data_IF_441873480913
#
_entry.id   IF_441873480913
#
_cell.length_a   1.000
_cell.length_b   1.000
_cell.length_c   1.000
_cell.angle_alpha   90.00
_cell.angle_beta   90.00
_cell.angle_gamma   90.00
#
_symmetry.space_group_name_H-M   'P 1'
#
loop_
_entity.id
_entity.type
_entity.pdbx_description
1 polymer ?
#
# COMPACT_ATOMS: atom_id res chain seq x y z
N UNK A 1 20.75 -22.01 3.57
CA UNK A 1 19.78 -21.31 3.92
C UNK A 1 19.24 -20.75 2.54
N UNK A 2 18.64 -20.97 1.64
CA UNK A 2 17.59 -19.38 0.87
C UNK A 2 17.16 -18.67 2.10
N UNK A 3 17.43 -17.47 2.25
CA UNK A 3 16.60 -16.46 3.37
C UNK A 3 15.29 -15.99 2.15
N UNK A 4 14.67 -15.90 2.64
CA UNK A 4 13.26 -15.59 2.58
C UNK A 4 13.01 -13.99 2.65
N UNK A 5 13.37 -13.26 1.40
CA UNK A 5 13.31 -11.55 1.45
C UNK A 5 14.34 -11.19 2.44
N UNK A 6 14.07 -10.09 3.00
CA UNK A 6 15.59 -9.18 3.60
C UNK A 6 14.61 -8.22 4.86
N UNK A 7 15.39 -8.14 5.63
CA UNK A 7 14.83 -7.28 6.98
C UNK A 7 14.19 -6.00 5.73
N UNK A 8 13.18 -5.13 6.17
CA UNK A 8 12.35 -4.54 5.92
C UNK A 8 13.08 -3.12 6.55
N UNK A 9 13.78 -2.19 5.94
CA UNK A 9 14.36 -0.71 6.36
C UNK A 9 14.14 0.38 5.42
N UNK A 10 13.81 1.49 5.59
CA UNK A 10 13.55 2.83 5.52
C UNK A 10 14.06 2.54 3.99
N UNK A 11 16.36 2.44 4.27
CA UNK A 11 16.86 2.44 3.01
C UNK A 11 16.05 1.35 1.86
N UNK A 12 15.93 0.07 2.17
CA UNK A 12 15.44 -0.76 1.31
C UNK A 12 13.73 -0.60 0.30
N UNK A 13 12.78 -0.34 1.50
CA UNK A 13 11.54 0.11 1.19
C UNK A 13 11.11 1.26 1.38
N UNK A 14 11.61 2.16 1.43
CA UNK A 14 11.13 3.61 1.65
C UNK A 14 10.11 4.14 2.79
N UNK A 15 9.76 3.08 3.60
CA UNK A 15 8.69 3.11 4.89
C UNK A 15 9.60 3.78 6.14
N UNK A 16 9.31 4.45 6.68
CA UNK A 16 10.08 4.86 7.97
C UNK A 16 10.31 3.84 9.39
N UNK A 17 11.95 4.06 9.37
CA UNK A 17 12.03 3.13 10.27
C UNK A 17 11.08 3.36 11.75
N UNK A 18 10.51 4.03 12.00
CA UNK A 18 9.83 4.62 13.26
C UNK A 18 8.09 3.83 12.77
N UNK A 19 7.59 4.12 11.84
CA UNK A 19 6.75 3.51 11.32
C UNK A 19 6.69 1.93 10.93
N UNK A 20 7.79 1.49 10.55
CA UNK A 20 7.83 0.09 10.74
C UNK A 20 7.93 -0.58 11.84
N UNK A 21 8.04 -0.11 12.99
CA UNK A 21 8.19 -0.13 14.28
C UNK A 21 6.46 -0.49 14.96
N UNK A 22 5.95 0.61 14.42
CA UNK A 22 4.80 1.10 14.58
C UNK A 22 3.65 0.00 13.78
N UNK A 23 3.72 0.14 12.20
CA UNK A 23 2.86 -1.04 12.11
C UNK A 23 3.34 -2.24 12.15
N UNK A 24 4.47 -2.89 12.81
CA UNK A 24 4.89 -4.10 13.28
C UNK A 24 4.08 -4.64 14.90
N UNK A 25 4.27 -3.67 15.65
CA UNK A 25 3.09 -3.46 16.17
C UNK A 25 1.39 -3.67 16.38
N UNK A 26 0.80 -2.95 15.17
CA UNK A 26 -0.37 -3.17 14.46
C UNK A 26 -0.61 -4.25 14.01
N UNK A 27 0.78 -4.82 13.34
CA UNK A 27 0.54 -6.69 12.52
C UNK A 27 -0.05 -7.36 14.11
N UNK A 28 1.06 -6.99 14.98
CA UNK A 28 1.02 -7.89 15.95
C UNK A 28 -0.34 -7.64 16.58
N UNK A 29 -0.15 -6.90 17.33
CA UNK A 29 -1.71 -6.84 18.16
C UNK A 29 -2.94 -7.35 17.25
N UNK A 30 -3.62 -6.82 15.72
CA UNK A 30 -4.49 -7.23 15.09
C UNK A 30 -4.14 -8.58 14.31
N UNK A 31 -3.05 -9.24 15.02
CA UNK A 31 -2.60 -10.50 14.19
C UNK A 31 -3.17 -10.89 12.74
N UNK A 32 -2.18 -10.19 11.86
CA UNK A 32 -2.62 -9.80 10.64
C UNK A 32 -1.61 -10.11 9.78
N UNK A 33 -1.59 -10.45 8.82
CA UNK A 33 -0.48 -10.12 7.88
C UNK A 33 -0.71 -8.94 7.05
N UNK A 34 0.01 -7.51 7.33
CA UNK A 34 0.19 -6.61 6.47
C UNK A 34 1.09 -6.36 5.39
N UNK A 35 0.51 -5.88 3.85
CA UNK A 35 1.65 -5.68 2.78
C UNK A 35 1.47 -4.66 2.41
N UNK A 36 2.60 -4.02 2.10
CA UNK A 36 3.04 -2.73 1.17
C UNK A 36 4.13 -2.87 0.22
N UNK A 37 3.17 -1.61 -0.49
CA UNK A 37 4.43 -1.72 -1.87
C UNK A 37 5.37 -0.83 -1.14
N UNK A 38 6.59 -0.96 -1.59
CA UNK A 38 7.56 0.04 -1.45
C UNK A 38 7.21 1.73 -2.12
N UNK A 39 8.36 2.34 -0.91
CA UNK A 39 7.91 4.15 -1.02
C UNK A 39 9.39 4.68 -1.60
N UNK A 40 9.06 5.71 -2.27
CA UNK A 40 10.24 6.38 -2.69
C UNK A 40 10.70 6.52 -1.66
N UNK A 41 12.23 6.63 -1.16
CA UNK A 41 13.01 6.46 -0.13
C UNK A 41 13.28 8.75 -0.17
N UNK A 42 12.88 9.03 -0.78
CA UNK A 42 13.11 10.54 -0.66
C UNK A 42 11.31 11.20 0.12
N UNK A 43 10.41 10.44 -0.19
CA UNK A 43 8.89 10.63 0.24
C UNK A 43 9.36 10.24 1.82
N UNK A 44 10.27 8.92 2.01
CA UNK A 44 10.58 8.28 3.75
C UNK A 44 10.54 9.79 4.44
N UNK A 45 11.84 11.04 3.87
CA UNK A 45 12.16 11.93 4.52
C UNK A 45 10.98 12.37 4.42
N UNK A 46 10.73 13.43 3.83
CA UNK A 46 9.50 14.33 3.56
C UNK A 46 8.46 13.69 4.58
N UNK A 47 7.58 12.69 4.58
CA UNK A 47 6.37 12.60 5.89
C UNK A 47 7.53 12.22 7.14
N UNK A 48 8.43 12.20 7.84
CA UNK A 48 9.80 12.53 8.66
C UNK A 48 9.37 14.36 9.08
N UNK A 49 9.77 15.07 8.09
CA UNK A 49 9.35 16.49 8.08
C UNK A 49 7.82 16.92 8.70
N UNK A 50 7.15 16.45 8.09
CA UNK A 50 5.90 16.23 8.42
C UNK A 50 5.17 16.71 6.79
N UNK A 51 5.66 16.63 5.56
CA UNK A 51 4.78 16.78 4.86
C UNK A 51 3.65 15.82 4.48
N UNK A 52 2.57 16.17 3.86
CA UNK A 52 1.39 15.23 3.79
C UNK A 52 1.48 13.98 2.67
N UNK A 53 0.65 13.27 2.96
CA UNK A 53 0.75 12.25 1.53
C UNK A 53 -0.38 12.21 1.08
N UNK A 54 -0.58 12.17 -0.20
CA UNK A 54 -1.19 12.20 -1.83
C UNK A 54 -2.58 11.13 -1.21
N UNK A 55 -3.91 11.05 -1.20
CA UNK A 55 -5.10 10.56 -1.78
C UNK A 55 -5.73 10.34 -2.70
N UNK A 56 -6.56 9.94 -3.09
CA UNK A 56 -6.82 9.49 -4.43
C UNK A 56 -7.70 10.87 -5.13
N UNK A 57 -7.67 12.29 -4.47
CA UNK A 57 -7.94 13.06 -4.76
C UNK A 57 -6.91 14.25 -5.76
N UNK A 58 -5.81 13.57 -5.77
CA UNK A 58 -4.49 13.84 -5.72
C UNK A 58 -4.13 13.03 -7.10
N UNK A 59 -4.27 12.94 -8.42
CA UNK A 59 -3.74 11.92 -9.35
C UNK A 59 -2.02 12.32 -9.80
N UNK A 60 -1.68 13.23 -9.30
CA UNK A 60 -0.70 13.73 -10.40
C UNK A 60 0.79 12.65 -9.89
N UNK A 61 1.63 12.93 -10.29
CA UNK A 61 3.00 12.02 -10.33
C UNK A 61 3.56 12.34 -9.84
N UNK A 62 4.63 11.74 -9.00
CA UNK A 62 5.90 12.50 -8.22
C UNK A 62 6.76 13.16 -9.00
N UNK A 63 7.85 13.53 -8.59
CA UNK A 63 8.73 13.97 -9.08
C UNK A 63 9.84 13.40 -8.65
N UNK A 64 11.03 12.58 -9.17
CA UNK A 64 12.40 12.24 -9.34
C UNK A 64 13.63 13.48 -9.69
N UNK A 65 13.16 14.77 -9.83
CA UNK A 65 13.89 15.71 -9.89
C UNK A 65 14.64 16.58 -8.82
N UNK A 66 15.79 16.71 -8.98
CA UNK A 66 16.45 17.39 -7.83
C UNK A 66 16.07 17.63 -6.66
N UNK A 67 15.73 18.92 -6.41
CA UNK A 67 15.12 19.86 -5.03
C UNK A 67 13.81 19.30 -4.98
N UNK A 68 13.06 18.98 -6.32
CA UNK A 68 11.77 18.66 -6.31
C UNK A 68 11.08 17.25 -5.65
N UNK A 69 12.32 16.18 -5.66
CA UNK A 69 11.89 15.23 -5.83
C UNK A 69 11.10 14.39 -4.52
N UNK A 70 10.03 13.57 -5.15
CA UNK A 70 9.43 13.51 -3.56
C UNK A 70 7.75 14.18 -4.01
N UNK A 71 8.27 15.34 -3.97
CA UNK A 71 7.04 16.12 -4.48
C UNK A 71 6.14 15.73 -5.45
N UNK A 72 4.80 16.68 -5.40
CA UNK A 72 4.15 16.09 -6.60
C UNK A 72 3.66 17.77 -7.26
N UNK A 73 4.61 18.08 -8.69
CA UNK A 73 4.32 19.32 -9.21
C UNK A 73 3.63 19.59 -9.73
N UNK A 74 2.75 20.74 -9.61
CA UNK A 74 1.86 21.10 -10.34
C UNK A 74 1.86 20.96 -12.19
N UNK A 75 3.33 21.09 -12.69
CA UNK A 75 3.73 21.10 -13.87
C UNK A 75 3.98 19.54 -14.15
N UNK A 76 3.68 19.23 -15.08
CA UNK A 76 4.05 17.75 -14.91
C UNK A 76 5.45 17.41 -16.33
N UNK A 77 5.68 18.72 -16.53
CA UNK A 77 7.13 18.31 -17.03
C UNK A 77 8.02 18.30 -16.11
N UNK A 78 7.88 19.07 -14.78
CA UNK A 78 8.36 18.42 -13.26
C UNK A 78 8.46 16.78 -12.85
N UNK A 79 7.54 16.07 -13.37
CA UNK A 79 7.52 14.75 -12.65
C UNK A 79 8.39 13.83 -13.25
N UNK A 80 7.80 12.94 -13.04
CA UNK A 80 8.65 11.47 -13.11
C UNK A 80 8.21 10.99 -14.83
N UNK A 81 6.96 11.43 -15.35
CA UNK A 81 6.69 11.21 -16.66
C UNK A 81 6.95 12.22 -17.11
N UNK A 82 7.94 13.71 -17.10
CA UNK A 82 8.24 14.29 -18.33
C UNK A 82 8.86 14.13 -19.58
N UNK A 83 9.13 13.08 -19.68
CA UNK A 83 9.40 11.67 -20.98
C UNK A 83 8.42 12.08 -22.07
N UNK A 84 7.08 11.93 -21.65
CA UNK A 84 5.84 11.69 -22.87
C UNK A 84 5.42 12.43 -22.44
N UNK A 85 4.93 13.55 -23.39
CA UNK A 85 4.16 14.65 -23.63
C UNK A 85 2.69 14.24 -23.61
N UNK A 86 2.18 12.97 -23.49
CA UNK A 86 0.69 12.93 -23.60
C UNK A 86 0.20 12.71 -22.29
N UNK A 87 1.31 12.03 -21.96
CA UNK A 87 0.93 11.53 -19.91
C UNK A 87 1.42 13.14 -19.71
N UNK A 88 2.25 14.23 -19.52
CA UNK A 88 2.30 15.32 -19.07
C UNK A 88 1.23 16.44 -19.31
N UNK A 89 0.26 16.26 -20.47
CA UNK A 89 -0.66 16.98 -20.87
C UNK A 89 -1.53 16.17 -20.09
N UNK A 90 -1.86 14.36 -19.79
CA UNK A 90 -3.08 14.27 -18.77
C UNK A 90 -3.03 14.77 -17.47
N UNK A 91 -1.83 14.81 -16.97
CA UNK A 91 -1.36 15.01 -15.78
C UNK A 91 -1.57 16.27 -15.23
N UNK A 92 -1.31 17.66 -16.61
CA UNK A 92 -1.67 18.37 -16.01
C UNK A 92 -3.27 19.07 -15.93
N UNK A 93 -4.07 18.32 -16.85
CA UNK A 93 -5.74 18.09 -16.87
C UNK A 93 -5.95 17.36 -15.15
N UNK A 94 -5.59 16.47 -15.14
CA UNK A 94 -5.39 15.91 -13.52
C UNK A 94 -5.40 16.70 -12.26
N UNK A 95 -4.39 17.21 -12.04
CA UNK A 95 -4.02 18.71 -11.22
C UNK A 95 -5.16 19.76 -10.98
N UNK A 96 -4.93 20.35 -12.44
CA UNK A 96 -6.01 21.13 -12.84
C UNK A 96 -7.60 21.12 -12.18
N UNK A 97 -8.24 19.13 -12.25
CA UNK A 97 -8.84 19.12 -11.76
C UNK A 97 -9.40 18.82 -10.62
N UNK A 98 -8.09 18.43 -9.79
CA UNK A 98 -8.35 18.78 -8.50
C UNK A 98 -7.91 19.81 -7.88
N UNK A 99 -7.47 20.59 -7.86
CA UNK A 99 -7.36 22.44 -7.61
C UNK A 99 -8.68 22.86 -7.48
N UNK A 100 -9.64 22.35 -8.26
CA UNK A 100 -11.05 22.95 -8.25
C UNK A 100 -11.53 22.31 -6.55
N UNK A 101 -11.34 21.35 -6.16
CA UNK A 101 -11.71 20.74 -4.57
C UNK A 101 -10.98 21.69 -3.66
N UNK A 102 -12.36 22.15 -2.95
CA UNK A 102 -12.08 23.23 -2.16
C UNK A 102 -10.79 22.75 -0.87
N UNK A 103 -10.60 21.52 -0.66
CA UNK A 103 -9.17 21.39 0.32
C UNK A 103 -7.95 21.10 -0.12
N UNK A 104 -8.17 21.17 -1.18
CA UNK A 104 -7.05 21.07 -2.57
C UNK A 104 -6.64 22.52 -2.72
N UNK A 105 -5.04 22.23 -2.40
CA UNK A 105 -3.88 23.96 -2.87
C UNK A 105 -2.96 23.80 -3.33
N UNK A 106 -2.00 24.59 -3.74
CA UNK A 106 -1.07 24.28 -4.09
C UNK A 106 -0.12 25.21 -3.90
N UNK A 107 1.56 25.58 -3.38
CA UNK A 107 2.46 25.76 -2.93
C UNK A 107 3.78 26.31 -3.56
N UNK A 108 4.10 27.62 -3.55
CA UNK A 108 5.43 27.40 -3.82
C UNK A 108 6.50 26.81 -2.81
N UNK A 109 6.96 25.83 -3.52
CA UNK A 109 8.29 25.41 -2.89
C UNK A 109 9.36 25.76 -2.82
N UNK A 110 10.11 26.11 -1.45
CA UNK A 110 10.92 26.85 -0.77
C UNK A 110 12.06 26.17 0.48
N UNK A 111 13.13 26.69 1.02
CA UNK A 111 13.70 26.22 1.87
C UNK A 111 13.24 25.46 2.94
N UNK A 112 12.28 26.49 3.46
CA UNK A 112 11.39 25.58 5.23
C UNK A 112 10.88 24.26 4.61
N UNK A 113 10.51 23.42 3.27
CA UNK A 113 10.87 22.60 3.07
C UNK A 113 11.61 21.51 2.98
N UNK A 114 12.46 21.67 4.01
CA UNK A 114 13.58 21.05 3.92
C UNK A 114 13.99 20.26 1.94
N UNK A 115 14.49 21.44 1.73
CA UNK A 115 15.09 20.94 0.30
C UNK A 115 16.44 21.77 0.21
N UNK A 116 17.33 21.00 -0.61
CA UNK A 116 18.21 21.70 -0.96
C UNK A 116 18.71 21.04 -2.35
N UNK A 117 19.68 22.18 -3.12
CA UNK A 117 20.54 21.71 -4.19
C UNK A 117 21.42 21.28 -4.60
N UNK A 118 21.81 20.19 -3.43
CA UNK A 118 22.36 19.07 -3.94
C UNK A 118 22.08 17.73 -5.38
N UNK A 119 21.11 18.18 -5.69
CA UNK A 119 20.48 16.95 -7.25
C UNK A 119 20.62 17.59 -7.98
N UNK A 120 21.47 19.00 -8.45
CA UNK A 120 21.30 19.30 -10.03
C UNK A 120 21.02 17.68 -10.91
N UNK A 121 20.41 18.31 -12.04
CA UNK A 121 20.53 17.89 -13.23
C UNK A 121 20.74 18.59 -14.80
N UNK A 122 21.70 17.91 -15.25
CA UNK A 122 22.44 18.51 -16.86
C UNK A 122 21.44 19.46 -17.21
N UNK A 123 20.03 19.14 -17.19
CA UNK A 123 19.04 19.86 -18.02
C UNK A 123 18.26 20.91 -17.12
N UNK A 124 18.62 20.77 -16.07
CA UNK A 124 17.76 21.50 -15.08
C UNK A 124 18.16 22.19 -13.69
N UNK A 125 18.67 23.88 -14.02
CA UNK A 125 19.06 24.40 -12.89
C UNK A 125 17.77 25.05 -12.06
N UNK A 126 18.74 24.91 -10.89
CA UNK A 126 17.63 25.47 -9.72
C UNK A 126 18.48 26.31 -9.15
N UNK A 127 17.97 27.32 -8.61
CA UNK A 127 18.24 28.55 -7.23
C UNK A 127 17.14 28.94 -6.53
N UNK A 128 17.69 29.52 -5.35
CA UNK A 128 16.52 30.26 -4.34
C UNK A 128 16.60 31.26 -5.10
N UNK A 129 15.13 32.09 -5.15
CA UNK A 129 14.81 33.77 -4.79
C UNK A 129 15.26 34.36 -3.38
N UNK A 130 15.23 35.92 -3.42
CA UNK A 130 15.73 36.34 -2.49
C UNK A 130 14.40 36.14 -0.95
N UNK A 131 13.34 35.49 -1.86
CA UNK A 131 12.20 34.59 -0.18
C UNK A 131 12.01 33.23 -0.17
N UNK A 132 13.56 32.61 -0.50
CA UNK A 132 13.83 30.99 -1.12
C UNK A 132 12.98 30.49 -1.08
N UNK A 133 12.13 31.06 -1.86
CA UNK A 133 11.66 30.12 -3.08
C UNK A 133 12.05 29.33 -4.66
N UNK A 134 11.89 28.34 -4.48
CA UNK A 134 12.51 27.72 -5.62
C UNK A 134 12.47 27.81 -6.62
N UNK A 135 13.40 28.06 -7.63
CA UNK A 135 13.35 28.98 -9.01
C UNK A 135 13.77 27.37 -9.90
N UNK A 136 12.95 26.87 -10.88
CA UNK A 136 13.56 26.03 -12.23
C UNK A 136 13.72 26.84 -13.52
N UNK A 137 15.08 26.43 -14.27
CA UNK A 137 14.97 26.81 -15.92
C UNK A 137 15.43 25.40 -16.32
N UNK A 138 14.52 25.23 -17.58
CA UNK A 138 15.13 24.18 -18.12
C UNK A 138 15.29 24.52 -19.39
N UNK A 139 17.53 24.42 -18.93
CA UNK A 139 18.71 24.81 -19.97
C UNK A 139 18.41 24.91 -21.62
N UNK A 140 17.86 23.62 -21.34
CA UNK A 140 18.02 23.13 -23.63
C UNK A 140 16.82 23.80 -23.78
N UNK A 141 15.94 24.50 -23.19
CA UNK A 141 14.67 25.28 -24.29
C UNK A 141 14.75 26.72 -23.71
N UNK A 142 15.73 26.72 -23.17
CA UNK A 142 16.57 28.80 -22.67
C UNK A 142 15.52 29.60 -21.83
N UNK A 143 14.95 28.51 -21.22
CA UNK A 143 13.42 29.34 -20.28
C UNK A 143 13.97 30.64 -19.74
N UNK A 144 12.88 31.54 -19.14
CA UNK A 144 13.21 32.10 -17.99
C UNK A 144 12.92 30.91 -16.46
N UNK A 145 13.93 31.28 -15.43
CA UNK A 145 13.59 30.91 -14.35
C UNK A 145 11.74 31.35 -13.97
N UNK A 146 11.54 30.32 -13.06
CA UNK A 146 10.30 30.68 -12.88
C UNK A 146 9.96 29.54 -11.24
N UNK A 147 9.03 30.15 -10.67
CA UNK A 147 8.51 29.20 -9.41
C UNK A 147 7.96 28.08 -9.69
N UNK A 148 8.61 26.96 -8.42
CA UNK A 148 8.35 25.77 -8.43
C UNK A 148 6.96 25.80 -7.39
N UNK A 149 5.70 25.25 -8.21
CA UNK A 149 4.69 25.17 -7.69
C UNK A 149 4.11 23.36 -7.61
N UNK A 150 3.86 23.04 -5.79
CA UNK A 150 3.55 21.51 -5.88
C UNK A 150 2.02 22.00 -5.40
N UNK A 151 1.55 20.47 -5.71
CA UNK A 151 0.49 20.35 -4.87
C UNK A 151 0.19 19.91 -3.22
N UNK A 152 -0.68 20.47 -3.00
CA UNK A 152 -0.74 19.90 -1.00
C UNK A 152 -2.52 20.07 -0.82
N UNK A 153 -2.75 19.64 0.52
CA UNK A 153 -3.57 19.65 1.15
C UNK A 153 -3.74 21.40 2.32
N UNK A 154 -5.01 22.11 1.69
CA UNK A 154 -5.09 23.60 2.65
C UNK A 154 -5.49 22.89 4.06
N UNK A 155 -4.66 23.94 5.08
CA UNK A 155 -5.15 23.74 6.57
C UNK A 155 -6.41 23.93 6.80
N UNK A 156 -7.48 23.34 7.51
CA UNK A 156 -8.34 23.82 8.15
C UNK A 156 -8.74 24.34 8.98
N UNK A 157 -9.14 26.15 8.63
CA UNK A 157 -9.10 27.31 9.28
C UNK A 157 -8.33 28.35 8.48
N UNK A 158 -7.53 27.60 7.85
CA UNK A 158 -6.42 28.75 6.84
C UNK A 158 -7.15 28.61 5.35
N UNK A 159 -7.59 30.12 4.95
CA UNK A 159 -7.33 30.03 3.76
C UNK A 159 -6.20 30.06 2.19
N UNK A 160 -5.36 30.49 3.13
CA UNK A 160 -3.83 30.31 2.25
C UNK A 160 -2.68 29.61 2.54
N UNK A 161 -2.82 28.68 3.52
CA UNK A 161 -2.04 27.85 4.51
C UNK A 161 -2.10 26.35 3.26
N UNK A 162 -1.15 25.60 2.56
CA UNK A 162 -1.06 24.47 1.80
C UNK A 162 0.11 23.87 2.39
N UNK A 163 -0.43 22.52 3.30
CA UNK A 163 0.78 21.49 3.32
C UNK A 163 1.28 21.13 1.94
N UNK A 164 2.40 20.85 1.07
CA UNK A 164 2.78 20.31 0.48
C UNK A 164 2.44 18.47 0.60
N UNK A 165 2.53 17.81 -0.14
CA UNK A 165 2.01 16.25 -0.39
C UNK A 165 3.27 15.59 -0.92
N UNK A 166 3.58 14.39 -0.75
CA UNK A 166 4.51 13.07 -1.18
C UNK A 166 3.64 12.04 -0.98
N UNK A 167 4.09 10.97 -1.64
CA UNK A 167 3.93 9.31 -1.72
C UNK A 167 3.06 9.05 -0.48
N UNK A 168 2.47 8.23 -0.64
CA UNK A 168 1.47 7.64 0.22
C UNK A 168 2.07 5.99 0.59
N UNK A 169 1.84 5.86 1.76
CA UNK A 169 1.83 4.03 1.43
C UNK A 169 0.89 3.14 0.94
N UNK A 170 1.17 2.79 0.08
CA UNK A 170 -0.08 2.18 -0.61
C UNK A 170 -0.26 0.58 -0.16
N UNK A 171 -1.16 0.36 0.40
CA UNK A 171 -1.35 -1.44 0.67
C UNK A 171 -1.42 -2.07 -0.17
N UNK A 172 -0.38 -3.39 -0.51
CA UNK A 172 -1.18 -4.04 -1.09
C UNK A 172 -2.01 -5.00 -1.01
N UNK A 173 -1.87 -6.07 0.52
CA UNK A 173 -2.82 -6.56 1.02
C UNK A 173 -3.20 -6.46 2.72
N UNK A 174 -3.88 -7.18 2.89
CA UNK A 174 -4.73 -7.33 4.26
C UNK A 174 -5.29 -8.34 4.29
N UNK A 175 -4.37 -9.50 5.62
CA UNK A 175 -4.54 -10.58 5.87
C UNK A 175 -4.86 -10.88 7.17
N UNK A 176 -6.16 -10.67 7.58
CA UNK A 176 -6.20 -11.01 9.51
C UNK A 176 -6.68 -12.29 9.24
N UNK A 177 -6.31 -12.87 10.77
CA UNK A 177 -6.54 -14.40 11.34
C UNK A 177 -7.85 -13.68 11.46
N UNK A 178 -8.49 -15.55 10.91
CA UNK A 178 -9.67 -15.87 11.50
C UNK A 178 -10.12 -16.45 12.65
N UNK A 179 -8.70 -16.63 13.71
CA UNK A 179 -8.78 -17.25 14.75
C UNK A 179 -8.70 -16.05 15.82
N UNK A 180 -8.33 -15.32 15.44
CA UNK A 180 -7.91 -13.92 17.07
C UNK A 180 -8.17 -12.58 16.47
N UNK A 181 -8.88 -12.10 15.81
CA UNK A 181 -9.69 -10.56 16.12
C UNK A 181 -9.97 -9.82 16.80
N UNK A 182 -9.12 -9.44 17.78
CA UNK A 182 -9.20 -8.44 18.62
C UNK A 182 -11.12 -8.62 19.13
N UNK A 183 -11.38 -8.65 20.20
CA UNK A 183 -12.78 -7.96 20.41
C UNK A 183 -13.09 -6.65 19.60
N UNK A 184 -12.66 -5.99 19.64
CA UNK A 184 -13.34 -4.53 18.94
C UNK A 184 -13.26 -5.16 16.98
N UNK A 185 -12.72 -6.29 16.50
CA UNK A 185 -12.93 -6.82 14.74
C UNK A 185 -13.46 -8.63 15.15
N UNK A 186 -14.21 -8.72 16.51
CA UNK A 186 -14.72 -10.36 15.69
C UNK A 186 -15.75 -9.94 14.84
N UNK A 187 -15.16 -10.97 13.48
CA UNK A 187 -15.80 -11.48 12.21
C UNK A 187 -16.81 -12.15 12.79
N UNK A 188 -18.37 -11.91 12.82
CA UNK A 188 -19.27 -12.89 12.74
C UNK A 188 -19.28 -13.95 11.64
N UNK A 189 -18.69 -13.36 10.39
CA UNK A 189 -18.66 -14.50 9.58
C UNK A 189 -17.29 -13.67 8.32
N UNK A 190 -16.55 -14.47 7.54
CA UNK A 190 -15.70 -14.12 6.71
C UNK A 190 -16.36 -12.86 5.45
N UNK A 191 -17.81 -12.39 5.17
CA UNK A 191 -18.26 -11.84 4.66
C UNK A 191 -17.75 -10.07 4.69
N UNK A 192 -17.83 -9.92 6.41
CA UNK A 192 -17.25 -8.58 6.77
C UNK A 192 -16.21 -8.51 6.83
N UNK A 193 -15.02 -9.58 6.30
CA UNK A 193 -13.59 -8.88 5.93
C UNK A 193 -13.57 -8.72 4.08
N UNK A 194 -14.86 -9.25 3.51
CA UNK A 194 -14.65 -9.44 2.40
C UNK A 194 -15.73 -8.27 1.59
N UNK A 195 -16.63 -7.70 2.23
CA UNK A 195 -18.08 -7.05 2.13
C UNK A 195 -17.11 -5.43 1.57
N UNK A 196 -17.10 -5.06 0.34
CA UNK A 196 -16.26 -4.03 -0.29
C UNK A 196 -17.01 -2.94 -0.54
N UNK A 197 -17.20 -1.44 0.23
CA UNK A 197 -17.77 -0.38 -0.23
C UNK A 197 -17.18 1.12 -0.86
N UNK A 198 -17.65 1.97 -1.44
CA UNK A 198 -16.88 2.34 -1.78
C UNK A 198 -16.89 3.36 -0.90
N UNK A 199 -15.93 4.12 -0.40
CA UNK A 199 -15.68 5.45 0.57
C UNK A 199 -15.36 6.41 -0.18
N UNK A 200 -15.80 7.45 -0.54
CA UNK A 200 -15.19 8.60 -1.85
C UNK A 200 -13.84 8.98 -1.74
N UNK A 201 -13.23 8.88 -0.56
CA UNK A 201 -12.11 9.60 -0.52
C UNK A 201 -10.71 8.43 -0.44
N UNK A 202 -11.55 7.21 0.22
CA UNK A 202 -10.40 6.18 0.71
C UNK A 202 -10.44 4.69 -0.67
N UNK A 203 -11.92 5.25 -1.42
CA UNK A 203 -11.53 4.01 -2.73
C UNK A 203 -12.46 2.64 -1.81
N UNK A 204 -12.33 1.76 -2.58
CA UNK A 204 -12.61 0.98 -2.13
C UNK A 204 -12.39 -0.36 -1.19
N UNK A 205 -12.48 -0.46 -0.06
CA UNK A 205 -12.44 -1.19 1.20
C UNK A 205 -13.46 -1.91 2.36
N UNK A 206 -12.66 -3.01 2.82
CA UNK A 206 -14.08 -3.10 4.12
C UNK A 206 -13.79 -2.09 5.14
N UNK A 207 -14.91 -2.41 5.93
CA UNK A 207 -15.10 -1.97 7.42
C UNK A 207 -13.68 -1.96 8.25
N UNK A 208 -13.71 -3.38 8.15
CA UNK A 208 -12.15 -4.00 9.03
C UNK A 208 -10.73 -3.19 8.43
N UNK A 209 -10.37 -3.11 6.94
CA UNK A 209 -9.46 -2.49 6.11
C UNK A 209 -9.37 -0.76 6.78
N UNK A 210 -10.77 -0.43 7.24
CA UNK A 210 -11.19 0.93 7.34
C UNK A 210 -10.53 0.86 9.05
N UNK A 211 -11.13 0.70 9.58
CA UNK A 211 -10.59 0.76 11.08
C UNK A 211 -8.87 0.51 10.65
N UNK A 212 -8.38 -0.42 10.33
CA UNK A 212 -7.12 -0.88 10.59
C UNK A 212 -6.25 0.39 10.20
N UNK A 213 -6.43 0.68 8.86
CA UNK A 213 -5.67 2.05 8.29
C UNK A 213 -5.80 2.95 9.24
N UNK A 214 -7.03 3.03 9.76
CA UNK A 214 -7.30 4.35 10.97
C UNK A 214 -5.88 3.97 12.31
N UNK A 215 -5.90 2.54 12.90
CA UNK A 215 -4.87 2.00 14.08
C UNK A 215 -3.63 2.40 13.07
N UNK A 216 -3.02 1.91 12.13
CA UNK A 216 -1.67 2.38 11.21
C UNK A 216 -1.60 3.63 11.12
N UNK A 217 -2.39 4.38 10.81
CA UNK A 217 -2.33 6.32 10.69
C UNK A 217 -1.92 6.64 12.07
N UNK A 218 -3.14 5.85 12.90
CA UNK A 218 -2.74 7.08 14.50
C UNK A 218 -1.49 6.30 15.18
N UNK A 219 -1.19 5.20 15.09
CA UNK A 219 0.16 4.97 15.51
C UNK A 219 1.43 5.64 14.70
N UNK A 220 1.76 5.53 13.77
CA UNK A 220 2.41 6.52 12.88
C UNK A 220 2.71 7.89 13.00
N UNK A 221 1.59 8.26 13.24
CA UNK A 221 1.58 9.88 13.79
C UNK A 221 1.96 10.24 15.37
N UNK A 222 2.02 9.47 15.77
CA UNK A 222 2.74 9.55 17.26
C UNK A 222 4.01 9.77 17.28
N UNK A 223 4.89 9.49 16.00
CA UNK A 223 6.11 9.23 16.64
C UNK A 223 6.97 10.17 15.14
N UNK A 224 6.40 11.10 14.92
CA UNK A 224 6.78 11.99 13.77
C UNK A 224 6.05 13.48 14.30
N UNK A 225 7.32 14.41 13.51
CA UNK A 225 6.09 15.99 14.07
C UNK A 225 5.42 16.14 13.30
N UNK A 226 4.59 16.82 13.68
CA UNK A 226 3.15 17.00 12.87
C UNK A 226 2.15 16.08 11.63
N UNK A 227 2.78 14.62 12.58
CA UNK A 227 2.14 13.42 11.68
C UNK A 227 1.11 13.55 11.00
N UNK A 228 0.98 13.25 9.62
CA UNK A 228 0.01 12.72 9.04
C UNK A 228 -0.33 11.44 8.43
N UNK A 229 -1.76 10.98 8.04
CA UNK A 229 -2.27 10.21 7.83
C UNK A 229 -1.03 9.40 6.63
N UNK A 230 -0.44 8.47 6.58
CA UNK A 230 0.47 7.92 5.56
C UNK A 230 -0.31 6.66 4.71
N UNK A 231 -1.19 5.89 5.40
CA UNK A 231 -2.23 4.89 4.19
C UNK A 231 -3.54 6.07 4.47
N UNK A 232 -3.51 6.06 2.77
CA UNK A 232 -5.07 6.78 2.39
C UNK A 232 -6.16 6.75 1.53
N UNK A 233 -5.70 5.05 0.99
CA UNK A 233 -6.62 4.32 0.78
C UNK A 233 -7.10 2.76 0.40
N UNK A 234 -7.68 2.36 0.38
CA UNK A 234 -7.81 1.15 0.43
C UNK A 234 -6.46 -0.23 -0.03
N UNK A 235 -6.50 -0.91 0.13
CA UNK A 235 -5.72 -2.01 -0.62
C UNK A 235 -5.77 -2.40 -2.31
N UNK A 236 -4.65 -2.83 -3.03
CA UNK A 236 -4.46 -2.88 -4.30
C UNK A 236 -5.15 -4.02 -4.70
N UNK A 237 -5.60 -4.76 -4.02
CA UNK A 237 -6.26 -6.10 -3.90
C UNK A 237 -7.89 -5.52 -4.50
N UNK A 238 -8.08 -4.00 -4.44
CA UNK A 238 -9.53 -3.57 -4.82
C UNK A 238 -9.09 -2.39 -6.01
N UNK A 239 -7.87 -2.54 -6.54
CA UNK A 239 -7.69 -1.64 -7.64
C UNK A 239 -8.11 -2.04 -9.12
N UNK A 240 -8.53 -0.96 -9.22
CA UNK A 240 -9.37 -1.30 -10.85
C UNK A 240 -8.25 -1.36 -12.36
N UNK A 241 -7.25 -0.70 -11.45
CA UNK A 241 -6.15 -0.50 -12.44
C UNK A 241 -4.87 -1.40 -11.68
N UNK A 242 -4.83 -2.61 -11.45
CA UNK A 242 -3.57 -2.85 -11.10
C UNK A 242 -2.36 -2.80 -11.27
N UNK A 243 -1.45 -2.56 -10.70
CA UNK A 243 -0.28 -2.18 -10.48
C UNK A 243 0.83 -3.31 -9.94
N UNK A 244 1.84 -3.63 -11.13
CA UNK A 244 2.83 -4.91 -10.67
C UNK A 244 4.25 -4.85 -10.25
N UNK A 245 4.31 -4.27 -9.15
CA UNK A 245 5.19 -4.14 -8.20
C UNK A 245 6.26 -5.95 -8.26
N UNK A 246 7.40 -5.38 -8.31
CA UNK A 246 8.64 -6.40 -8.10
C UNK A 246 9.02 -6.99 -6.68
N UNK A 247 8.47 -6.18 -5.73
CA UNK A 247 9.27 -6.18 -4.37
C UNK A 247 7.51 -6.20 -3.69
N UNK A 248 7.62 -6.31 -2.54
CA UNK A 248 6.61 -5.85 -1.49
C UNK A 248 7.19 -6.07 -0.35
N UNK A 249 6.71 -5.11 1.01
CA UNK A 249 6.89 -5.09 2.41
C UNK A 249 6.00 -5.93 3.22
N UNK A 250 6.48 -6.68 3.94
CA UNK A 250 5.70 -7.70 4.09
C UNK A 250 5.44 -7.84 5.91
N UNK A 251 4.79 -7.69 6.40
CA UNK A 251 4.72 -7.34 8.44
C UNK A 251 3.81 -8.49 8.42
N UNK A 252 4.51 -9.30 8.80
CA UNK A 252 3.91 -10.58 9.98
C UNK A 252 3.10 -10.67 11.35
N UNK A 253 2.51 -10.83 11.67
CA UNK A 253 1.57 -11.16 13.19
C UNK A 253 2.25 -11.56 14.01
N UNK A 254 3.66 -11.70 14.25
CA UNK A 254 4.77 -12.27 15.17
C UNK A 254 5.84 -11.07 15.19
N UNK A 255 5.62 -9.99 14.71
CA UNK A 255 6.14 -8.35 14.45
C UNK A 255 7.74 -8.42 14.04
N UNK A 256 7.75 -8.99 12.34
CA UNK A 256 8.54 -8.75 11.79
C UNK A 256 8.04 -8.53 10.59
N UNK A 257 9.26 -7.98 9.70
CA UNK A 257 9.30 -7.03 8.53
C UNK A 257 10.14 -7.59 7.38
N UNK A 258 9.79 -7.84 6.34
CA UNK A 258 10.36 -8.27 5.28
C UNK A 258 10.32 -7.57 4.13
N UNK A 259 11.34 -7.01 3.25
CA UNK A 259 11.20 -6.63 1.80
C UNK A 259 11.25 -8.03 1.01
N UNK A 260 10.55 -8.66 0.03
CA UNK A 260 10.35 -9.91 -0.70
C UNK A 260 9.85 -9.68 -1.69
N UNK A 261 10.88 -10.46 -2.67
CA UNK A 261 9.97 -10.03 -4.26
C UNK A 261 8.65 -10.88 -4.19
N UNK A 262 7.80 -9.87 -5.09
CA UNK A 262 6.44 -10.27 -5.69
C UNK A 262 6.16 -12.11 -5.77
N UNK A 263 7.16 -12.80 -6.61
CA UNK A 263 6.93 -14.00 -6.59
C UNK A 263 6.54 -15.22 -4.85
N UNK A 264 7.19 -14.80 -3.93
CA UNK A 264 7.51 -15.35 -2.82
C UNK A 264 6.63 -14.65 -2.28
N UNK A 265 5.89 -13.46 -2.06
CA UNK A 265 4.31 -12.62 -1.20
C UNK A 265 3.39 -13.61 -1.56
N UNK A 266 2.99 -13.98 -3.30
CA UNK A 266 2.00 -14.44 -3.64
C UNK A 266 2.18 -16.01 -3.34
N UNK A 267 3.56 -16.48 -2.99
CA UNK A 267 3.77 -17.77 -2.85
C UNK A 267 3.34 -17.93 -1.08
N UNK A 268 3.12 -16.99 -0.57
CA UNK A 268 2.67 -16.75 0.72
C UNK A 268 1.29 -16.96 0.81
N UNK A 269 0.76 -15.77 0.23
CA UNK A 269 -0.77 -15.27 0.36
C UNK A 269 -1.42 -16.41 -0.28
N UNK A 270 -1.12 -17.87 -0.88
CA UNK A 270 -1.94 -18.70 -1.62
C UNK A 270 -1.67 -20.08 -0.77
N UNK A 271 -0.58 -19.42 1.26
CA UNK A 271 -0.67 -20.28 1.66
C UNK A 271 -1.34 -20.36 3.40
N UNK A 272 -1.37 -18.62 3.26
CA UNK A 272 -1.73 -18.22 4.98
C UNK A 272 -3.00 -18.62 5.33
N UNK A 273 -4.02 -18.59 4.19
CA UNK A 273 -5.41 -19.91 4.49
C UNK A 273 -5.17 -20.78 4.93
N UNK A 274 -4.38 -21.86 4.78
CA UNK A 274 -4.16 -23.41 5.13
C UNK A 274 -4.17 -22.88 6.82
N UNK A 275 -3.39 -21.96 7.47
CA UNK A 275 -3.04 -21.55 8.64
C UNK A 275 -4.07 -20.67 9.54
N UNK A 276 -5.08 -20.17 8.90
CA UNK A 276 -6.53 -19.41 9.41
C UNK A 276 -6.16 -18.08 9.00
N UNK A 277 -5.85 -17.64 8.39
CA UNK A 277 -5.84 -16.05 7.73
C UNK A 277 -6.62 -16.15 6.45
N UNK A 278 -7.26 -14.87 6.16
CA UNK A 278 -8.31 -14.44 5.34
C UNK A 278 -7.37 -13.80 3.73
N UNK A 279 -7.60 -14.13 2.78
CA UNK A 279 -7.00 -13.60 1.63
C UNK A 279 -8.19 -13.52 0.94
N UNK A 280 -7.57 -12.10 -0.02
CA UNK A 280 -8.46 -12.24 -1.06
C UNK A 280 -8.35 -11.75 -2.53
N UNK A 281 -7.95 -12.18 -3.58
CA UNK A 281 -7.44 -11.58 -4.74
C UNK A 281 -8.14 -10.52 -5.77
N UNK A 282 -7.29 -9.88 -6.50
CA UNK A 282 -7.99 -8.96 -7.12
C UNK A 282 -8.46 -9.07 -7.95
N UNK A 283 -9.98 -8.71 -8.11
CA UNK A 283 -10.78 -9.29 -9.30
C UNK A 283 -10.26 -8.87 -10.67
N UNK A 284 -10.06 -7.99 -11.13
CA UNK A 284 -8.82 -7.38 -12.49
C UNK A 284 -8.27 -8.27 -12.59
N UNK A 285 -7.24 -9.16 -12.02
CA UNK A 285 -6.07 -9.62 -12.56
C UNK A 285 -6.26 -10.37 -13.45
N UNK A 286 -6.75 -11.06 -13.92
CA UNK A 286 -7.37 -12.07 -14.27
C UNK A 286 -7.67 -11.33 -16.15
N UNK A 287 -8.51 -10.02 -15.93
CA UNK A 287 -8.48 -9.45 -17.16
C UNK A 287 -7.40 -8.88 -17.75
N UNK A 288 -6.62 -8.27 -16.78
CA UNK A 288 -5.68 -6.94 -17.45
C UNK A 288 -4.48 -7.36 -17.33
N UNK A 289 -3.86 -8.71 -16.68
CA UNK A 289 -2.09 -8.78 -16.67
C UNK A 289 -1.88 -10.18 -17.17
N UNK A 290 -2.98 -10.79 -18.21
CA UNK A 290 -3.00 -12.42 -18.37
C UNK A 290 -2.67 -13.60 -17.68
N UNK A 291 -2.90 -14.72 -18.37
CA UNK A 291 -2.40 -16.21 -17.96
C UNK A 291 -1.61 -16.23 -16.45
N UNK A 292 -0.32 -15.65 -16.31
CA UNK A 292 0.49 -15.89 -15.23
C UNK A 292 -0.17 -15.14 -13.73
N UNK A 293 -0.70 -14.22 -13.74
CA UNK A 293 -1.14 -13.71 -12.71
C UNK A 293 -2.55 -14.50 -12.17
N UNK A 294 -3.03 -15.00 -13.58
CA UNK A 294 -4.08 -16.38 -12.91
C UNK A 294 -3.79 -17.58 -12.57
N UNK A 295 -2.52 -17.96 -12.98
CA UNK A 295 -1.92 -19.68 -12.14
C UNK A 295 -1.86 -19.21 -10.36
N UNK A 296 -2.02 -17.88 -9.94
CA UNK A 296 -2.33 -17.86 -8.13
C UNK A 296 -3.49 -18.46 -7.92
N UNK A 297 -4.42 -18.16 -8.62
CA UNK A 297 -6.07 -18.45 -8.26
C UNK A 297 -5.94 -19.86 -8.19
N UNK A 298 -5.25 -20.71 -9.20
CA UNK A 298 -5.57 -21.88 -9.25
C UNK A 298 -4.82 -22.73 -8.67
N UNK A 299 -3.10 -22.52 -7.78
CA UNK A 299 -2.56 -22.64 -7.38
C UNK A 299 -2.86 -23.22 -5.91
N UNK A 300 -3.85 -22.13 -5.10
CA UNK A 300 -4.60 -21.95 -4.40
C UNK A 300 -5.88 -22.82 -4.28
N UNK A 301 -6.22 -23.32 -5.52
CA UNK A 301 -7.52 -24.11 -5.55
C UNK A 301 -7.25 -25.61 -6.06
N UNK A 302 -5.57 -25.78 -6.36
CA UNK A 302 -4.86 -27.36 -6.64
C UNK A 302 -4.32 -28.00 -5.70
N UNK A 303 -3.91 -27.05 -4.53
CA UNK A 303 -2.70 -28.03 -3.81
C UNK A 303 -3.24 -29.44 -2.88
N UNK A 304 -3.23 -30.60 -3.35
CA UNK A 304 -3.61 -31.72 -2.57
C UNK A 304 -3.28 -31.44 -1.37
N UNK A 305 -3.21 -31.67 0.20
CA UNK A 305 -3.29 -32.03 1.33
C UNK A 305 -2.22 -32.98 1.59
N UNK A 306 -0.85 -32.46 1.80
CA UNK A 306 -0.08 -33.18 2.79
C UNK A 306 1.11 -33.08 2.71
N UNK A 307 2.07 -33.10 1.11
CA UNK A 307 3.63 -32.80 0.92
C UNK A 307 3.83 -30.98 1.25
N UNK A 308 2.57 -30.53 1.17
CA UNK A 308 2.94 -28.87 0.89
C UNK A 308 3.10 -28.42 2.77
N UNK A 309 2.48 -29.23 3.84
CA UNK A 309 2.35 -28.51 5.37
C UNK A 309 3.87 -28.03 5.45
N UNK A 310 4.49 -29.35 5.29
CA UNK A 310 6.11 -29.39 5.79
C UNK A 310 6.73 -28.27 5.40
N UNK A 311 6.59 -28.27 3.74
CA UNK A 311 6.84 -27.19 3.28
C UNK A 311 6.93 -25.59 3.65
N UNK A 312 5.48 -25.77 3.81
CA UNK A 312 4.47 -24.26 4.69
C UNK A 312 5.23 -23.89 5.99
N UNK A 313 4.96 -24.75 6.71
CA UNK A 313 5.48 -25.26 7.77
C UNK A 313 6.94 -24.50 8.10
N UNK A 314 7.51 -25.08 7.04
CA UNK A 314 9.43 -24.74 6.86
C UNK A 314 9.43 -23.09 6.05
N UNK A 315 8.65 -22.87 5.44
CA UNK A 315 8.29 -21.38 4.92
C UNK A 315 8.31 -20.21 5.85
N UNK A 316 7.07 -20.24 6.68
CA UNK A 316 6.73 -19.78 7.93
C UNK A 316 7.71 -19.70 8.68
N UNK A 317 8.45 -20.43 9.32
CA UNK A 317 9.27 -20.95 10.35
C UNK A 317 10.71 -20.09 9.98
N UNK A 318 11.11 -20.35 8.83
CA UNK A 318 12.10 -20.04 8.32
C UNK A 318 12.16 -18.49 7.35
N UNK A 319 10.73 -17.83 7.08
CA UNK A 319 10.51 -16.47 6.84
C UNK A 319 10.14 -15.90 8.01
N UNK A 320 9.76 -15.87 8.97
CA UNK A 320 8.89 -15.40 9.93
C UNK A 320 9.57 -15.98 11.36
N UNK A 321 10.07 -17.13 11.66
CA UNK A 321 10.37 -17.88 12.85
C UNK A 321 9.03 -17.89 13.61
N UNK A 322 7.73 -17.68 13.19
CA UNK A 322 6.58 -18.34 13.80
C UNK A 322 6.86 -19.74 13.99
N UNK A 323 7.14 -19.78 15.45
CA UNK A 323 6.73 -21.25 16.65
C UNK A 323 6.11 -21.80 15.98
N UNK A 324 5.86 -23.18 16.17
CA UNK A 324 4.82 -24.15 16.07
C UNK A 324 3.32 -24.00 16.73
N UNK A 325 3.38 -23.30 18.29
CA UNK A 325 2.35 -23.17 18.56
C UNK A 325 1.60 -21.89 18.18
N UNK A 326 2.10 -20.98 17.92
CA UNK A 326 1.44 -19.72 16.78
C UNK A 326 0.77 -20.45 15.56
N UNK A 327 1.35 -21.55 15.10
CA UNK A 327 0.48 -22.20 13.88
C UNK A 327 -0.50 -23.30 14.36
N UNK A 328 -0.34 -23.52 16.01
CA UNK A 328 -0.68 -24.81 16.58
C UNK A 328 -2.32 -24.48 17.03
N UNK A 329 -1.87 -23.71 17.51
CA UNK A 329 -3.73 -22.73 18.13
C UNK A 329 -4.60 -22.89 17.11
N UNK A 330 -3.90 -23.02 15.62
CA UNK A 330 -4.97 -23.39 14.96
C UNK A 330 -5.04 -24.85 14.91
N UNK A 331 -5.09 -25.45 16.31
CA UNK A 331 -5.85 -26.74 16.16
C UNK A 331 -7.71 -26.53 15.83
N UNK A 332 -7.70 -26.73 14.84
CA UNK A 332 -8.73 -26.99 13.99
C UNK A 332 -9.38 -28.25 13.92
N UNK A 333 -8.61 -29.28 14.32
CA UNK A 333 -9.07 -30.58 14.49
C UNK A 333 -8.36 -31.12 15.70
N UNK A 334 -9.73 -30.96 16.89
CA UNK A 334 -9.94 -31.94 17.71
C UNK A 334 -11.53 -32.01 18.48
N UNK A 335 -11.65 -31.32 19.19
CA UNK A 335 -12.56 -30.71 19.77
C UNK A 335 -14.02 -30.18 19.57
N UNK A 336 -14.46 -30.73 18.54
CA UNK A 336 -16.09 -30.70 18.25
C UNK A 336 -16.52 -32.02 17.92
N UNK A 337 -17.25 -32.72 18.95
CA UNK A 337 -17.93 -34.12 18.41
C UNK A 337 -19.09 -33.83 17.30
N UNK A 338 -18.78 -33.27 16.27
CA UNK A 338 -19.09 -33.24 15.32
C UNK A 338 -19.68 -34.76 14.23
N UNK A 339 -20.22 -35.45 14.48
CA UNK A 339 -20.36 -36.58 14.04
C UNK A 339 -20.82 -35.88 12.27
N UNK A 340 -20.48 -35.51 11.96
CA UNK A 340 -20.73 -35.35 9.79
C UNK A 340 -19.46 -34.59 9.00
N UNK A 341 -18.26 -36.04 9.12
CA UNK A 341 -17.54 -35.89 7.49
C UNK A 341 -16.82 -34.24 7.31
N UNK A 342 -17.06 -33.04 7.92
CA UNK A 342 -16.49 -32.29 7.45
C UNK A 342 -15.99 -31.12 9.00
N UNK A 343 -14.34 -30.96 8.37
CA UNK A 343 -13.67 -30.03 8.86
C UNK A 343 -13.89 -28.60 8.85
N UNK A 344 -14.43 -27.95 9.85
CA UNK A 344 -14.98 -26.64 9.61
C UNK A 344 -14.24 -25.47 8.56
N UNK A 345 -12.57 -26.17 8.18
CA UNK A 345 -11.67 -26.06 6.79
C UNK A 345 -12.82 -26.13 5.64
N UNK A 346 -13.41 -27.44 5.92
CA UNK A 346 -13.82 -28.04 4.17
C UNK A 346 -15.25 -26.77 4.42
N UNK A 347 -15.98 -26.86 5.33
CA UNK A 347 -16.74 -25.82 5.55
C UNK A 347 -16.71 -24.17 4.51
N UNK A 348 -15.06 -23.70 5.50
CA UNK A 348 -14.72 -22.70 4.79
C UNK A 348 -14.78 -22.77 3.61
N UNK A 349 -14.24 -23.48 2.85
CA UNK A 349 -13.77 -23.90 1.43
C UNK A 349 -14.97 -23.80 0.79
N UNK A 350 -16.13 -24.65 0.52
CA UNK A 350 -17.22 -24.82 0.83
C UNK A 350 -17.89 -23.47 0.17
N UNK A 351 -18.02 -22.96 1.98
CA UNK A 351 -19.28 -21.45 1.78
C UNK A 351 -18.27 -20.42 1.03
N UNK A 352 -17.24 -20.27 1.03
CA UNK A 352 -16.67 -19.07 0.44
C UNK A 352 -15.39 -19.01 -1.02
N UNK A 353 -14.74 -20.13 -0.78
CA UNK A 353 -13.80 -20.50 -2.09
C UNK A 353 -14.75 -20.59 -3.50
N UNK A 354 -15.83 -21.72 -2.88
CA UNK A 354 -16.85 -22.26 -4.02
C UNK A 354 -18.02 -21.32 -4.36
N UNK A 355 -18.59 -20.69 -3.54
CA UNK A 355 -19.24 -19.43 -4.01
C UNK A 355 -19.14 -18.30 -4.11
N UNK A 356 -17.90 -17.64 -4.07
CA UNK A 356 -17.23 -16.73 -5.02
C UNK A 356 -16.80 -17.45 -6.09
N UNK A 357 -16.82 -18.34 -6.42
CA UNK A 357 -16.14 -18.78 -7.61
C UNK A 357 -17.12 -19.13 -8.59
N UNK A 358 -18.67 -19.21 -8.31
CA UNK A 358 -20.16 -19.35 -8.48
C UNK A 358 -20.34 -17.56 -9.34
N UNK A 359 -20.17 -16.46 -8.52
CA UNK A 359 -19.82 -15.42 -9.24
C UNK A 359 -18.84 -14.90 -9.93
N UNK A 360 -18.00 -15.43 -9.91
CA UNK A 360 -16.91 -14.72 -11.65
C UNK A 360 -17.17 -15.63 -12.60
N UNK A 361 -18.08 -16.55 -12.77
CA UNK A 361 -19.04 -17.31 -13.63
C UNK A 361 -19.95 -16.66 -14.42
N UNK A 362 -20.68 -15.54 -13.90
CA UNK A 362 -21.32 -14.68 -14.00
C UNK A 362 -21.40 -13.95 -15.31
N UNK A 363 -22.24 -14.21 -16.71
CA UNK A 363 -22.29 -13.60 -17.60
C UNK A 363 -22.25 -12.26 -17.53
N UNK A 364 -22.45 -11.13 -16.33
CA UNK A 364 -22.60 -9.83 -15.72
C UNK A 364 -21.04 -9.20 -16.09
N UNK A 365 -19.77 -9.94 -16.44
CA UNK A 365 -18.79 -9.98 -16.26
C UNK A 365 -17.91 -9.70 -17.61
N UNK A 366 -18.60 -9.51 -18.63
CA UNK A 366 -18.17 -9.36 -19.99
C UNK A 366 -18.23 -8.12 -20.20
N UNK A 367 -18.11 -6.89 -19.97
CA UNK A 367 -17.37 -5.54 -20.24
C UNK A 367 -16.15 -5.33 -20.48
#
# INVERSE_FOLDING_TARGET
MESFGVDATQSNCGILDLHIEQIKGVATQERCFLMFRPVNLVSANLIKEGVGTKGLDIHGKSSDLGPISGFIPVKGIYSKIRSDPEKVKKHDAQNRHSLLQPHIGKVFLNKSHGIDLLNTSSRYEFKFDKQNCLLIRDTMNRGAFENVEVMGYKLVGSKDEVIPVTADYDMFCVAPSYLDTTKEFRFKNAKEVTDQHDENEKGILTTFQMGLIKKINDACKKVVINGQDVVKHGTEMNNPFPENDEQLVVFSPNGKAKLMPRKEVLYLLSRIPLIGFITYPNKTWKQRLGQESVKWTIIAQKSRLYDDEVKLNKFVKTAFDMENEEIRKADFVKDSGATLGKTKYEIFYDMYIKKSMKQQESPLCRF
#
